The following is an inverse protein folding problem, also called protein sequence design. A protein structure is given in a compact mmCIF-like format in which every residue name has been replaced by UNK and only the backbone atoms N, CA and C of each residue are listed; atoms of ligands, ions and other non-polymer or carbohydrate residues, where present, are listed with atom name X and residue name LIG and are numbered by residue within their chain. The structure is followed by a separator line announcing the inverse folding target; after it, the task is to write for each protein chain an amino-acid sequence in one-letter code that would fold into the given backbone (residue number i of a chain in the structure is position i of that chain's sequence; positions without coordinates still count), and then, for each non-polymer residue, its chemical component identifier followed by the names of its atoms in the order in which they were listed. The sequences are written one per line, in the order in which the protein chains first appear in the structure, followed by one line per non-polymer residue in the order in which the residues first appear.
data_IF_541715672812
#
_entry.id   IF_541715672812
#
_cell.length_a   1.000
_cell.length_b   1.000
_cell.length_c   1.000
_cell.angle_alpha   90.00
_cell.angle_beta   90.00
_cell.angle_gamma   90.00
#
_symmetry.space_group_name_H-M   'P 1'
#
loop_
_entity.id
_entity.type
_entity.pdbx_description
1 polymer ?
#
# COMPACT_ATOMS: atom_id res chain seq x y z
N UNK A 1 -53.21 -48.80 36.53
CA UNK A 1 -53.42 -47.24 36.15
C UNK A 1 -52.33 -46.11 35.67
N UNK A 2 -52.04 -46.77 34.42
CA UNK A 2 -50.53 -45.69 33.57
C UNK A 2 -51.21 -43.97 33.91
N UNK A 3 -50.22 -43.57 33.84
CA UNK A 3 -49.72 -42.17 33.55
C UNK A 3 -48.09 -42.09 33.84
N UNK A 4 -47.35 -41.67 32.79
CA UNK A 4 -47.12 -41.03 31.70
C UNK A 4 -45.93 -39.34 32.40
N UNK A 5 -45.00 -39.68 32.70
CA UNK A 5 -43.97 -39.08 32.34
C UNK A 5 -44.24 -37.31 31.65
N UNK A 6 -43.63 -36.50 31.88
CA UNK A 6 -43.05 -35.34 30.18
C UNK A 6 -41.55 -34.42 31.86
N UNK A 7 -41.13 -34.83 31.06
CA UNK A 7 -39.42 -34.05 32.02
C UNK A 7 -39.38 -33.04 30.64
N UNK A 8 -39.86 -31.72 30.89
CA UNK A 8 -39.37 -30.87 29.32
C UNK A 8 -37.81 -30.49 29.80
N UNK A 9 -36.55 -31.26 28.20
CA UNK A 9 -35.48 -30.51 28.73
C UNK A 9 -35.68 -29.56 27.80
N UNK A 10 -35.33 -28.18 28.12
CA UNK A 10 -35.19 -27.24 27.18
C UNK A 10 -33.41 -27.43 26.50
N UNK A 11 -33.45 -27.76 25.46
CA UNK A 11 -32.08 -27.94 24.89
C UNK A 11 -31.79 -26.57 24.64
N UNK A 12 -30.78 -25.39 25.04
CA UNK A 12 -30.33 -24.19 24.54
C UNK A 12 -29.71 -24.93 23.24
N UNK A 13 -29.79 -24.20 22.04
CA UNK A 13 -28.84 -24.57 21.09
C UNK A 13 -27.92 -23.76 21.05
N UNK A 14 -26.51 -24.06 21.33
CA UNK A 14 -25.73 -22.30 21.55
C UNK A 14 -25.17 -22.83 20.22
N UNK A 15 -25.31 -21.77 19.22
CA UNK A 15 -25.25 -21.68 17.94
C UNK A 15 -23.34 -20.93 17.99
N UNK A 16 -22.49 -22.18 18.08
CA UNK A 16 -20.99 -21.37 18.23
C UNK A 16 -21.32 -20.43 16.22
N UNK A 17 -20.98 -19.43 16.87
CA UNK A 17 -20.01 -18.60 15.21
C UNK A 17 -18.81 -19.89 15.00
N UNK A 18 -18.98 -20.28 13.76
CA UNK A 18 -17.80 -20.90 13.39
C UNK A 18 -16.43 -20.40 13.45
N UNK A 19 -15.22 -19.50 14.00
CA UNK A 19 -14.50 -18.96 13.43
C UNK A 19 -13.89 -20.31 12.50
N UNK A 20 -14.31 -20.00 11.07
CA UNK A 20 -13.57 -21.23 10.04
C UNK A 20 -12.12 -20.88 10.65
N UNK A 21 -11.27 -21.81 10.73
CA UNK A 21 -10.19 -21.78 11.10
C UNK A 21 -8.76 -20.93 10.66
N UNK A 22 -8.60 -19.76 10.87
CA UNK A 22 -7.37 -19.11 10.44
C UNK A 22 -6.17 -19.18 11.11
N UNK A 23 -6.70 -19.98 12.20
CA UNK A 23 -5.16 -20.38 13.41
C UNK A 23 -4.61 -21.96 12.51
N UNK A 24 -5.22 -22.83 12.08
CA UNK A 24 -5.07 -24.03 11.80
C UNK A 24 -4.18 -23.85 10.46
N UNK A 25 -5.09 -22.57 9.11
CA UNK A 25 -4.28 -22.09 8.09
C UNK A 25 -2.62 -21.73 8.46
N UNK A 26 -2.46 -20.30 9.81
CA UNK A 26 -1.85 -19.94 10.00
C UNK A 26 -0.13 -21.23 10.95
N UNK A 27 -0.81 -22.69 11.14
CA UNK A 27 -0.33 -23.91 11.97
C UNK A 27 0.18 -24.49 10.68
N UNK A 28 -0.45 -24.52 9.44
CA UNK A 28 0.09 -25.20 8.54
C UNK A 28 0.81 -24.45 7.61
N UNK A 29 0.64 -23.58 7.41
CA UNK A 29 1.53 -22.40 6.70
C UNK A 29 3.06 -21.87 7.64
N UNK A 30 2.72 -22.49 8.71
CA UNK A 30 4.35 -22.54 9.29
C UNK A 30 5.35 -23.59 9.66
N UNK A 31 4.18 -24.70 9.46
CA UNK A 31 4.74 -26.23 9.44
C UNK A 31 5.33 -26.78 8.11
N UNK A 32 4.53 -26.23 7.19
CA UNK A 32 4.70 -27.09 5.79
C UNK A 32 5.44 -25.52 4.84
N UNK A 33 5.08 -24.88 4.85
CA UNK A 33 5.99 -23.55 3.84
C UNK A 33 6.48 -22.31 5.30
N UNK A 34 7.68 -22.67 5.95
CA UNK A 34 8.21 -21.58 7.25
C UNK A 34 8.55 -20.93 6.13
N UNK A 35 8.91 -20.86 4.87
CA UNK A 35 9.20 -19.35 4.04
C UNK A 35 8.94 -18.79 3.30
N UNK A 36 7.74 -19.26 3.30
CA UNK A 36 6.45 -18.41 2.98
C UNK A 36 6.21 -17.05 4.06
N UNK A 37 6.52 -15.97 3.42
CA UNK A 37 5.50 -14.77 4.38
C UNK A 37 4.25 -14.51 3.79
N UNK A 38 3.37 -14.89 4.70
CA UNK A 38 2.04 -14.68 4.39
C UNK A 38 1.23 -13.85 5.95
N UNK A 39 1.34 -12.68 5.26
CA UNK A 39 0.58 -11.85 6.12
C UNK A 39 -0.75 -11.86 6.58
N UNK A 40 -1.56 -10.98 7.52
CA UNK A 40 -2.89 -10.95 8.14
C UNK A 40 -4.05 -11.57 7.31
N UNK A 41 -3.84 -13.23 7.33
CA UNK A 41 -4.10 -14.42 6.84
C UNK A 41 -5.63 -13.72 7.53
N UNK A 42 -7.23 -13.82 6.88
CA UNK A 42 -8.40 -13.60 7.26
C UNK A 42 -9.57 -14.58 6.45
N UNK A 43 -10.76 -15.10 6.88
CA UNK A 43 -11.75 -15.58 6.11
C UNK A 43 -12.44 -14.91 4.89
N UNK A 44 -12.23 -15.60 3.76
CA UNK A 44 -13.14 -14.96 2.87
C UNK A 44 -14.85 -15.63 2.81
N UNK A 45 -15.55 -14.93 2.01
CA UNK A 45 -16.99 -15.08 1.57
C UNK A 45 -17.31 -16.69 1.23
N UNK A 46 -15.79 -16.82 0.41
CA UNK A 46 -15.54 -18.23 -0.07
C UNK A 46 -15.63 -18.96 1.04
N UNK A 47 -16.33 -20.04 1.57
CA UNK A 47 -16.23 -21.49 2.59
C UNK A 47 -14.95 -21.73 2.35
N UNK A 48 -13.71 -22.48 2.78
CA UNK A 48 -12.17 -23.34 3.02
C UNK A 48 -11.71 -22.03 2.18
N UNK A 49 -11.90 -20.84 1.90
CA UNK A 49 -10.91 -20.48 1.24
C UNK A 49 -10.31 -19.14 1.96
N UNK A 50 -9.03 -18.78 2.18
CA UNK A 50 -8.84 -17.69 3.06
C UNK A 50 -7.78 -16.81 2.03
N UNK A 51 -8.06 -15.71 2.55
CA UNK A 51 -7.01 -14.40 1.67
C UNK A 51 -5.83 -14.09 2.72
N UNK A 52 -4.87 -13.99 2.38
CA UNK A 52 -3.94 -13.38 2.94
C UNK A 52 -2.82 -12.27 2.44
N UNK A 53 -1.74 -11.86 2.56
CA UNK A 53 -1.23 -10.85 2.33
C UNK A 53 0.53 -11.29 1.83
N UNK A 54 0.85 -11.57 0.75
CA UNK A 54 1.94 -11.83 0.16
C UNK A 54 2.71 -11.07 -0.78
N UNK A 55 4.07 -10.60 -0.69
CA UNK A 55 4.59 -9.22 -1.74
C UNK A 55 3.43 -8.22 -2.06
N UNK A 56 2.64 -7.84 -1.06
CA UNK A 56 1.85 -7.12 -1.33
C UNK A 56 0.85 -7.05 -2.04
N UNK A 57 0.60 -8.38 -2.41
CA UNK A 57 -0.70 -9.09 -3.12
C UNK A 57 -1.40 -9.15 -1.85
N UNK A 58 -2.55 -9.53 -2.33
CA UNK A 58 -3.87 -10.26 -2.08
C UNK A 58 -3.99 -11.74 -3.08
N UNK A 59 -3.49 -12.45 -1.81
CA UNK A 59 -3.11 -14.17 -1.84
C UNK A 59 -4.32 -15.31 -1.56
N UNK A 60 -4.65 -16.13 -1.95
CA UNK A 60 -5.80 -16.92 -1.58
C UNK A 60 -5.44 -18.70 -1.44
N UNK A 61 -5.64 -19.22 -0.18
CA UNK A 61 -5.52 -20.61 -0.16
C UNK A 61 -6.03 -21.36 1.05
N UNK A 62 -6.31 -22.61 0.67
CA UNK A 62 -7.11 -23.33 1.29
C UNK A 62 -6.68 -23.40 2.87
N UNK A 63 -7.70 -24.20 3.37
CA UNK A 63 -7.04 -24.71 5.11
C UNK A 63 -6.20 -25.41 4.92
N UNK A 64 -5.61 -26.61 4.03
CA UNK A 64 -4.39 -27.59 4.02
C UNK A 64 -3.27 -26.89 3.83
N UNK A 65 -3.09 -25.51 3.26
CA UNK A 65 -2.15 -24.82 2.76
C UNK A 65 -1.21 -25.29 2.00
N UNK A 66 -1.97 -26.37 0.91
CA UNK A 66 -1.00 -27.16 0.04
C UNK A 66 -1.17 -26.21 -1.40
N UNK A 67 -2.14 -25.40 -1.82
CA UNK A 67 -1.63 -24.44 -3.14
C UNK A 67 -2.56 -23.00 -2.44
N UNK A 68 -1.95 -21.78 -3.48
CA UNK A 68 -1.97 -20.59 -3.25
C UNK A 68 -2.99 -19.95 -4.91
N UNK A 69 -3.52 -19.43 -4.69
CA UNK A 69 -4.22 -18.74 -5.94
C UNK A 69 -3.97 -16.85 -5.83
N UNK A 70 -3.77 -16.97 -6.75
CA UNK A 70 -2.80 -15.19 -7.37
C UNK A 70 -4.21 -14.86 -8.21
N UNK A 71 -5.07 -13.74 -7.78
CA UNK A 71 -5.89 -12.90 -9.07
C UNK A 71 -6.93 -11.81 -7.91
N UNK A 72 -8.17 -11.93 -9.23
CA UNK A 72 -9.00 -11.76 -8.27
C UNK A 72 -10.30 -12.12 -7.92
N UNK A 73 -10.58 -12.26 -6.74
CA UNK A 73 -12.18 -12.78 -6.59
C UNK A 73 -13.54 -11.82 -6.67
N UNK A 74 -14.54 -12.31 -7.66
CA UNK A 74 -15.24 -11.38 -7.66
C UNK A 74 -16.89 -12.79 -6.98
N UNK A 75 -17.56 -12.14 -6.25
CA UNK A 75 -18.53 -12.20 -5.67
C UNK A 75 -19.83 -11.97 -7.03
N UNK A 76 -20.39 -13.46 -7.06
CA UNK A 76 -21.52 -12.87 -8.78
C UNK A 76 -22.45 -12.14 -8.46
N UNK A 77 -23.12 -12.25 -6.85
CA UNK A 77 -24.27 -11.35 -7.04
C UNK A 77 -24.47 -10.50 -7.11
N UNK A 78 -23.48 -9.83 -6.86
CA UNK A 78 -23.18 -8.55 -7.29
C UNK A 78 -22.41 -7.89 -8.06
N UNK A 79 -21.41 -8.75 -8.88
CA UNK A 79 -20.46 -8.92 -9.34
C UNK A 79 -19.17 -7.75 -8.89
N UNK A 80 -19.33 -7.80 -7.35
CA UNK A 80 -18.03 -7.25 -6.36
C UNK A 80 -16.94 -7.74 -6.55
N UNK A 81 -15.53 -7.21 -6.62
CA UNK A 81 -14.36 -7.64 -6.71
C UNK A 81 -14.39 -7.23 -5.32
N UNK A 82 -14.23 -8.56 -3.94
CA UNK A 82 -13.65 -8.87 -3.25
C UNK A 82 -12.43 -8.62 -2.73
N UNK A 83 -11.35 -8.77 -3.50
CA UNK A 83 -9.97 -8.66 -3.61
C UNK A 83 -9.80 -7.56 -3.71
N UNK A 84 -10.53 -6.36 -4.24
CA UNK A 84 -9.86 -5.01 -4.56
C UNK A 84 -10.23 -4.17 -3.36
N UNK A 85 -11.33 -4.77 -2.31
CA UNK A 85 -11.77 -4.27 -0.96
C UNK A 85 -10.56 -4.85 -0.21
N UNK A 86 -10.06 -5.80 -0.04
CA UNK A 86 -9.45 -6.85 0.94
C UNK A 86 -8.08 -5.49 0.55
N UNK A 87 -8.07 -5.34 -0.36
CA UNK A 87 -6.48 -4.44 -1.40
C UNK A 87 -6.26 -3.22 -0.09
N UNK A 88 -7.87 -2.56 -0.24
CA UNK A 88 -7.68 -0.93 0.05
C UNK A 88 -7.97 -1.33 1.90
N UNK A 89 -8.69 -2.11 2.23
CA UNK A 89 -8.66 -2.15 3.74
C UNK A 89 -7.67 -2.50 4.41
N UNK A 90 -6.58 -3.17 3.83
CA UNK A 90 -5.10 -3.93 4.31
C UNK A 90 -3.99 -2.62 4.15
N UNK A 91 -4.39 -2.12 3.05
CA UNK A 91 -3.24 -1.35 2.35
C UNK A 91 -3.56 -0.04 2.06
N UNK A 92 -4.40 0.78 2.81
CA UNK A 92 -4.38 1.65 2.34
C UNK A 92 -4.48 3.02 4.09
N UNK A 93 -4.40 4.19 3.65
CA UNK A 93 -3.98 5.12 4.42
C UNK A 93 -5.49 6.28 4.15
N UNK A 94 -5.78 7.54 4.83
CA UNK A 94 -6.20 8.55 4.70
C UNK A 94 -5.25 9.45 3.93
N UNK A 95 -6.24 9.18 2.70
CA UNK A 95 -5.80 10.43 1.58
C UNK A 95 -5.79 11.97 2.31
N UNK A 96 -6.75 12.30 2.97
CA UNK A 96 -6.85 13.53 3.30
C UNK A 96 -5.98 13.89 4.67
N UNK A 97 -5.27 13.18 5.15
CA UNK A 97 -4.43 13.39 6.33
C UNK A 97 -2.71 13.40 5.85
N UNK A 98 -2.66 13.74 4.64
CA UNK A 98 -1.40 14.11 4.05
C UNK A 98 -1.07 15.35 4.02
N UNK A 99 -0.21 15.62 4.93
CA UNK A 99 0.36 17.40 4.84
C UNK A 99 0.93 18.04 3.15
N UNK A 100 -0.14 17.56 2.16
CA UNK A 100 0.12 18.11 0.75
C UNK A 100 1.39 19.42 0.42
N UNK A 101 1.52 20.12 1.07
CA UNK A 101 2.08 21.02 1.45
C UNK A 101 3.75 20.67 2.03
N UNK A 102 3.91 20.01 2.53
CA UNK A 102 4.89 19.12 2.89
C UNK A 102 5.91 18.35 1.76
N UNK A 103 5.20 18.12 0.54
CA UNK A 103 5.60 17.85 -0.36
C UNK A 103 6.02 18.59 -1.70
N UNK A 104 7.08 17.96 -2.18
CA UNK A 104 7.48 18.98 -3.64
C UNK A 104 6.52 18.47 -5.53
N UNK A 105 5.33 19.82 -5.12
CA UNK A 105 4.42 19.53 -6.28
C UNK A 105 5.10 19.96 -7.78
N UNK A 106 4.40 18.56 -8.54
CA UNK A 106 5.06 18.24 -9.78
C UNK A 106 3.42 18.34 -10.40
N UNK A 107 2.94 19.33 -11.39
CA UNK A 107 1.93 19.32 -11.97
C UNK A 107 2.10 18.68 -14.06
N UNK A 108 1.38 17.73 -14.48
CA UNK A 108 1.66 17.44 -15.92
C UNK A 108 0.43 17.22 -16.61
N UNK A 109 -0.08 17.83 -17.24
CA UNK A 109 -0.86 18.12 -18.34
C UNK A 109 -1.53 18.71 -17.19
N UNK A 110 -3.70 18.69 -17.19
CA UNK A 110 -4.46 19.28 -16.21
C UNK A 110 -4.70 18.40 -14.85
N UNK A 111 -4.08 17.86 -14.32
CA UNK A 111 -3.14 17.38 -12.75
C UNK A 111 -4.63 16.74 -12.63
N UNK A 112 -5.56 16.18 -13.24
CA UNK A 112 -7.07 15.62 -12.93
C UNK A 112 -6.64 14.79 -11.74
N UNK A 113 -5.65 13.67 -11.80
CA UNK A 113 -5.13 12.67 -10.98
C UNK A 113 -4.29 12.86 -10.26
N UNK A 114 -4.03 12.12 -9.19
CA UNK A 114 -3.31 12.48 -8.09
C UNK A 114 -2.90 11.48 -7.22
N UNK A 115 -1.24 11.53 -6.97
CA UNK A 115 -0.26 10.37 -6.48
C UNK A 115 0.55 11.15 -5.11
N UNK A 116 1.01 10.56 -4.06
CA UNK A 116 1.71 10.97 -3.05
C UNK A 116 2.54 10.07 -3.56
N UNK A 117 4.29 10.48 -3.34
CA UNK A 117 5.64 9.86 -3.74
C UNK A 117 6.61 9.36 -2.38
N UNK A 118 6.38 9.02 -1.55
CA UNK A 118 7.79 8.75 -1.12
C UNK A 118 8.76 8.08 -1.56
N UNK A 119 10.04 9.40 -1.76
CA UNK A 119 10.79 9.01 -2.78
C UNK A 119 12.58 9.32 -1.52
N UNK A 120 13.37 8.71 -2.13
CA UNK A 120 14.56 8.94 -1.94
C UNK A 120 15.79 9.34 -3.06
N UNK A 121 16.68 10.73 -2.24
CA UNK A 121 17.10 11.22 -3.82
C UNK A 121 18.35 9.98 -4.12
N UNK A 122 19.16 9.02 -3.21
CA UNK A 122 19.92 8.27 -3.57
C UNK A 122 19.39 6.94 -3.28
N UNK A 123 18.05 6.64 -4.07
CA UNK A 123 17.96 5.23 -4.00
C UNK A 123 17.87 5.11 -5.61
N UNK A 124 17.76 3.94 -6.12
CA UNK A 124 17.94 3.34 -7.48
C UNK A 124 16.66 3.25 -8.16
N UNK A 125 15.67 2.59 -7.51
CA UNK A 125 14.74 2.50 -7.46
C UNK A 125 13.67 3.74 -7.52
N UNK A 126 13.98 4.54 -6.80
CA UNK A 126 13.20 6.16 -6.90
C UNK A 126 13.88 6.35 -8.27
N UNK A 127 14.88 7.04 -8.74
CA UNK A 127 14.82 6.84 -9.96
C UNK A 127 14.75 6.42 -11.18
N UNK A 128 14.32 4.93 -11.23
CA UNK A 128 13.63 4.30 -12.09
C UNK A 128 12.62 4.84 -12.22
N UNK A 129 11.65 4.96 -11.01
CA UNK A 129 10.32 5.60 -10.90
C UNK A 129 10.30 6.91 -11.47
N UNK A 130 11.18 7.79 -11.54
CA UNK A 130 10.43 9.58 -11.70
C UNK A 130 10.99 8.99 -13.00
N UNK A 131 11.36 8.38 -13.64
CA UNK A 131 11.52 8.10 -15.53
C UNK A 131 10.46 7.64 -15.86
N UNK A 132 9.76 6.38 -15.16
CA UNK A 132 8.29 6.46 -15.46
C UNK A 132 6.93 7.33 -14.94
N UNK A 133 7.65 8.40 -14.01
CA UNK A 133 6.22 9.14 -13.41
C UNK A 133 6.28 10.09 -14.76
N UNK A 134 7.44 10.47 -15.36
CA UNK A 134 7.57 11.53 -16.50
C UNK A 134 6.90 10.74 -17.80
N UNK A 135 6.26 9.73 -17.64
CA UNK A 135 5.49 9.36 -18.87
C UNK A 135 3.99 9.46 -18.49
N UNK A 136 3.43 10.04 -17.79
CA UNK A 136 2.13 10.04 -16.76
C UNK A 136 1.83 11.38 -17.63
N UNK A 137 0.14 11.82 -17.96
CA UNK A 137 -0.14 12.61 -18.34
C UNK A 137 -1.42 12.92 -17.17
N UNK A 138 -1.93 14.29 -17.53
CA UNK A 138 -2.99 14.71 -16.46
C UNK A 138 -2.97 14.22 -14.90
N UNK A 139 -2.08 14.29 -14.74
CA UNK A 139 -0.96 13.92 -12.99
C UNK A 139 -0.92 15.03 -12.37
N UNK A 140 -1.07 15.34 -11.27
CA UNK A 140 -0.48 15.92 -10.14
C UNK A 140 0.20 15.17 -8.95
N UNK A 141 1.66 15.38 -9.04
CA UNK A 141 2.05 14.44 -8.21
C UNK A 141 2.75 14.95 -6.70
N UNK A 142 2.91 14.48 -5.85
CA UNK A 142 3.13 15.27 -4.68
C UNK A 142 4.30 14.11 -4.17
N UNK A 143 5.86 14.59 -4.56
CA UNK A 143 6.94 14.12 -4.36
C UNK A 143 6.91 14.83 -2.32
N UNK A 144 6.55 13.31 -1.36
CA UNK A 144 7.25 13.50 -0.23
C UNK A 144 9.23 13.36 -0.18
N UNK A 145 9.73 13.64 -0.05
CA UNK A 145 11.37 13.71 -0.18
C UNK A 145 11.44 13.02 1.04
N UNK A 146 11.79 11.58 1.31
CA UNK A 146 11.65 10.45 2.62
C UNK A 146 13.69 10.18 2.86
N UNK A 147 14.26 10.65 3.07
CA UNK A 147 15.57 10.36 2.98
C UNK A 147 15.72 9.47 4.33
N UNK A 148 15.83 8.26 3.71
CA UNK A 148 15.87 6.67 4.87
C UNK A 148 17.25 6.20 4.73
N UNK A 149 17.89 6.92 3.43
CA UNK A 149 19.41 6.53 4.13
C UNK A 149 20.37 7.92 4.96
N UNK A 150 21.21 8.05 5.58
CA UNK A 150 22.14 8.95 6.46
C UNK A 150 22.33 10.13 5.16
N UNK A 151 23.01 9.89 3.80
CA UNK A 151 23.62 10.66 3.57
C UNK A 151 22.31 11.42 2.01
N UNK A 152 21.38 10.96 2.44
CA UNK A 152 20.10 11.66 1.54
C UNK A 152 19.88 12.58 1.92
N UNK A 153 19.93 13.16 3.77
CA UNK A 153 19.10 13.70 4.34
C UNK A 153 19.68 15.56 3.80
N UNK A 154 20.87 15.21 3.95
CA UNK A 154 21.57 16.66 3.87
C UNK A 154 20.95 17.16 2.26
N UNK A 155 21.61 16.75 1.21
CA UNK A 155 20.86 16.50 -0.30
C UNK A 155 19.13 16.94 -0.23
N UNK A 156 18.69 16.57 0.41
CA UNK A 156 17.16 16.71 0.84
C UNK A 156 16.54 17.99 1.04
N UNK A 157 17.83 18.69 1.92
CA UNK A 157 17.45 20.09 2.76
C UNK A 157 17.49 20.92 1.97
N UNK A 158 18.73 20.42 1.11
CA UNK A 158 19.32 22.20 0.09
C UNK A 158 17.71 21.75 -1.04
N UNK A 159 17.83 20.92 -1.29
CA UNK A 159 16.37 20.61 -2.96
C UNK A 159 15.03 21.32 -2.13
N UNK A 160 14.89 21.35 -0.63
CA UNK A 160 13.99 22.63 -0.20
C UNK A 160 14.62 24.00 -0.07
N UNK A 161 15.61 23.95 -0.15
CA UNK A 161 16.11 25.52 -0.27
C UNK A 161 16.25 25.92 -1.33
N UNK A 162 16.54 25.41 -2.47
CA UNK A 162 16.04 26.29 -3.62
C UNK A 162 15.31 27.02 -3.86
N UNK A 163 15.80 27.93 -4.88
CA UNK A 163 14.66 28.50 -5.85
C UNK A 163 13.33 28.12 -6.26
N UNK A 164 13.70 27.39 -6.75
CA UNK A 164 12.40 25.72 -7.27
C UNK A 164 12.89 24.61 -6.47
N UNK A 165 12.11 24.09 -5.83
CA UNK A 165 12.67 23.00 -5.24
C UNK A 165 12.03 22.11 -6.54
N UNK A 166 10.82 22.08 -7.49
CA UNK A 166 10.89 21.33 -7.95
C UNK A 166 11.83 20.86 -8.73
N UNK A 167 11.86 22.13 -9.83
CA UNK A 167 13.57 21.80 -10.48
C UNK A 167 14.56 21.13 -9.72
N UNK A 168 14.50 21.95 -8.70
CA UNK A 168 15.74 20.98 -7.75
C UNK A 168 15.92 19.44 -7.61
N UNK A 169 14.29 19.04 -7.06
CA UNK A 169 14.07 17.31 -7.49
C UNK A 169 14.28 17.08 -8.85
N UNK A 170 13.99 17.04 -9.70
CA UNK A 170 13.89 16.86 -10.81
C UNK A 170 15.37 16.36 -11.47
N UNK A 171 16.24 18.02 -11.86
CA UNK A 171 17.52 17.76 -11.96
C UNK A 171 18.28 16.50 -10.99
N UNK A 172 17.98 16.63 -10.24
CA UNK A 172 18.84 15.83 -8.99
C UNK A 172 18.68 14.47 -9.55
N UNK A 173 17.37 14.20 -9.29
CA UNK A 173 16.63 12.27 -9.88
C UNK A 173 17.16 12.11 -11.07
N UNK A 174 16.86 13.12 -12.27
CA UNK A 174 16.98 12.59 -13.54
C UNK A 174 18.19 12.83 -14.02
N UNK A 175 18.73 13.82 -13.60
CA UNK A 175 20.06 14.14 -14.49
C UNK A 175 21.57 13.72 -13.39
N UNK A 176 21.20 13.81 -12.11
CA UNK A 176 22.18 14.04 -10.77
C UNK A 176 22.93 14.99 -10.81
N UNK A 177 22.07 16.68 -11.22
CA UNK A 177 22.48 17.79 -11.50
C UNK A 177 22.64 18.09 -9.72
N UNK A 178 23.47 18.56 -8.73
CA UNK A 178 23.34 18.68 -7.09
C UNK A 178 22.49 19.99 -6.99
N UNK A 179 21.87 19.81 -6.18
CA UNK A 179 21.42 21.27 -5.72
C UNK A 179 22.38 22.30 -5.18
N UNK A 180 22.49 23.44 -5.67
CA UNK A 180 23.67 24.73 -5.83
C UNK A 180 23.05 25.24 -4.26
N UNK A 181 22.27 25.58 -3.37
CA UNK A 181 21.77 26.64 -2.08
C UNK A 181 22.83 25.52 -1.52
N UNK A 182 23.20 26.92 -0.72
CA UNK A 182 24.26 26.33 0.52
C UNK A 182 23.67 27.17 2.02
N UNK A 183 22.47 27.73 1.75
CA UNK A 183 21.56 27.97 2.36
C UNK A 183 20.95 27.26 3.68
N UNK A 184 20.99 27.17 4.68
CA UNK A 184 19.92 27.02 5.91
C UNK A 184 18.76 27.65 5.12
N UNK A 185 17.69 26.67 5.73
CA UNK A 185 16.17 27.17 5.12
C UNK A 185 15.18 26.21 6.47
N UNK A 186 13.88 27.02 6.62
CA UNK A 186 12.94 26.25 7.19
C UNK A 186 12.51 24.99 5.70
N UNK A 187 12.64 23.39 6.27
CA UNK A 187 12.38 22.61 5.43
C UNK A 187 11.70 21.35 6.28
N UNK A 188 10.68 20.68 4.86
CA UNK A 188 9.82 20.03 5.61
C UNK A 188 10.48 18.11 6.42
N UNK A 189 11.54 17.98 6.01
CA UNK A 189 12.17 16.56 5.48
C UNK A 189 12.30 15.85 6.84
N UNK A 190 12.42 16.14 8.08
CA UNK A 190 11.88 15.77 9.08
C UNK A 190 10.45 15.31 9.62
N UNK A 191 9.90 16.08 8.87
CA UNK A 191 7.99 15.76 8.99
C UNK A 191 7.86 14.39 7.89
N UNK A 192 8.58 14.99 7.05
CA UNK A 192 8.34 13.99 6.05
C UNK A 192 8.74 12.36 6.55
N UNK A 193 10.32 12.63 6.98
CA UNK A 193 10.50 11.00 7.43
C UNK A 193 9.77 10.93 8.64
N UNK A 194 8.97 11.41 9.48
CA UNK A 194 8.33 10.98 10.74
C UNK A 194 6.76 10.33 10.17
N UNK A 195 6.16 11.37 9.18
CA UNK A 195 4.97 11.22 8.00
C UNK A 195 5.69 9.18 8.16
N UNK A 196 6.30 9.27 7.09
CA UNK A 196 6.76 8.08 6.53
C UNK A 196 6.37 6.94 7.46
N UNK A 197 7.45 7.03 8.70
CA UNK A 197 7.38 6.42 9.79
C UNK A 197 6.13 5.94 10.08
N UNK A 198 5.51 7.05 10.74
CA UNK A 198 3.81 6.87 10.84
C UNK A 198 2.85 6.31 9.35
N UNK A 199 3.03 6.18 9.01
CA UNK A 199 2.57 5.25 7.41
C UNK A 199 2.40 3.87 7.26
N UNK A 200 4.09 3.38 8.17
CA UNK A 200 4.74 2.10 7.96
C UNK A 200 5.18 2.18 6.65
N UNK A 201 6.11 3.21 6.26
CA UNK A 201 6.87 2.75 4.91
C UNK A 201 8.04 2.47 5.25
N UNK A 202 8.11 1.13 4.94
CA UNK A 202 9.42 0.20 5.05
C UNK A 202 10.64 0.67 3.86
N UNK A 203 10.32 1.15 3.18
CA UNK A 203 10.69 1.49 1.95
C UNK A 203 10.89 2.37 0.63
N UNK A 204 11.43 2.91 -0.16
CA UNK A 204 11.44 3.91 -1.39
C UNK A 204 11.44 3.32 -2.32
N UNK A 205 10.55 3.29 -3.97
CA UNK A 205 10.07 4.84 -3.56
C UNK A 205 8.43 3.65 -3.07
N UNK A 206 7.39 4.71 -2.59
CA UNK A 206 6.33 4.42 -2.57
C UNK A 206 5.15 5.31 -2.84
N UNK A 207 4.52 4.60 -3.49
CA UNK A 207 3.03 5.42 -4.43
C UNK A 207 2.28 5.15 -3.49
N UNK A 208 0.89 6.88 -3.22
CA UNK A 208 0.00 6.35 -2.65
C UNK A 208 -1.10 7.04 -3.59
N UNK A 209 -2.15 6.47 -3.73
CA UNK A 209 -3.24 6.83 -4.76
C UNK A 209 -3.78 7.79 -4.08
N UNK A 210 -4.75 8.59 -4.75
CA UNK A 210 -5.72 9.45 -3.87
C UNK A 210 -6.98 9.07 -3.12
N UNK A 211 -7.17 7.81 -3.19
CA UNK A 211 -8.15 6.45 -2.85
C UNK A 211 -7.43 6.21 -1.25
N UNK A 212 -6.16 6.25 -1.22
CA UNK A 212 -5.62 5.95 0.06
C UNK A 212 -4.40 4.76 -0.32
N UNK A 213 -4.62 3.69 -1.40
CA UNK A 213 -3.97 3.19 -1.23
C UNK A 213 -2.57 2.72 -1.78
N UNK A 214 -1.91 2.38 -0.97
CA UNK A 214 -0.17 1.89 -1.01
C UNK A 214 0.35 0.91 -2.13
N UNK A 215 0.98 1.60 -3.10
CA UNK A 215 1.90 0.47 -3.69
C UNK A 215 3.37 0.74 -3.60
N UNK A 216 4.12 0.12 -2.37
CA UNK A 216 5.59 -0.14 -2.65
C UNK A 216 6.50 -0.64 -4.16
N UNK A 217 7.10 -0.03 -4.16
CA UNK A 217 8.23 -0.10 -5.12
C UNK A 217 8.39 0.76 -6.25
N UNK A 218 9.12 0.45 -7.32
CA UNK A 218 9.34 1.46 -8.56
C UNK A 218 8.35 0.31 -9.91
N UNK A 219 7.01 0.96 -10.48
CA UNK A 219 6.30 0.75 -11.53
C UNK A 219 6.62 1.08 -12.41
N UNK A 220 6.32 0.50 -13.51
CA UNK A 220 5.94 1.21 -15.10
C UNK A 220 5.39 2.19 -15.42
N UNK A 221 4.88 3.07 -16.12
CA UNK A 221 3.78 4.04 -16.14
C UNK A 221 2.59 3.37 -16.35
N UNK A 222 2.83 1.75 -17.40
CA UNK A 222 1.68 1.31 -17.65
C UNK A 222 1.15 0.64 -16.44
N UNK A 223 2.00 0.35 -15.46
CA UNK A 223 1.10 -0.39 -14.41
C UNK A 223 0.15 0.26 -13.38
N UNK A 224 0.70 1.53 -12.75
CA UNK A 224 0.21 2.79 -12.72
C UNK A 224 -1.16 3.38 -13.21
N UNK A 225 -1.24 3.47 -14.56
CA UNK A 225 -2.62 3.28 -15.76
C UNK A 225 -3.77 2.44 -15.11
N UNK A 226 -2.57 1.29 -15.18
CA UNK A 226 -3.86 0.09 -14.97
C UNK A 226 -4.43 0.00 -13.46
N UNK A 227 -3.77 0.62 -12.43
CA UNK A 227 -4.25 0.74 -10.99
C UNK A 227 -5.11 1.57 -11.15
N UNK A 228 -5.02 3.11 -11.52
CA UNK A 228 -6.10 3.86 -12.03
C UNK A 228 -7.13 3.45 -12.37
N UNK A 229 -6.98 2.97 -13.37
CA UNK A 229 -8.52 2.37 -14.08
C UNK A 229 -8.76 1.54 -13.31
N UNK A 230 -8.48 0.13 -12.62
CA UNK A 230 -8.80 -0.82 -11.60
C UNK A 230 -9.38 -0.07 -10.32
N UNK A 231 -8.83 0.89 -9.65
CA UNK A 231 -9.06 1.62 -8.78
C UNK A 231 -10.31 2.60 -8.62
N UNK A 232 -10.90 2.99 -9.97
CA UNK A 232 -11.27 3.74 -10.51
C UNK A 232 -11.38 5.21 -10.33
N UNK A 233 -10.06 5.89 -10.54
CA UNK A 233 -9.41 7.38 -10.55
C UNK A 233 -9.37 7.53 -11.37
#
# INVERSE_FOLDING_TARGET
MIKKTWLFALVSVISSLSWADVNTVKTNLNQLHPKLKIENIQTTEMKGIYSGLMDNQVVYMGEDAQHILIGSMFRLSDQKNITKDLVLKQNSIDWKKLPLQDAVKTVRGNGKRQIAVFSDPNCPYCKQLETELNKLNNVTIYTFIYPIKTQSVAISKQIFCESDPALAWSNLIGKGIQPRSIKACANPVERNLNLGKSLGLNGTPTIIFSNGFKAMGAYPALEIEKIWKELGL
#
